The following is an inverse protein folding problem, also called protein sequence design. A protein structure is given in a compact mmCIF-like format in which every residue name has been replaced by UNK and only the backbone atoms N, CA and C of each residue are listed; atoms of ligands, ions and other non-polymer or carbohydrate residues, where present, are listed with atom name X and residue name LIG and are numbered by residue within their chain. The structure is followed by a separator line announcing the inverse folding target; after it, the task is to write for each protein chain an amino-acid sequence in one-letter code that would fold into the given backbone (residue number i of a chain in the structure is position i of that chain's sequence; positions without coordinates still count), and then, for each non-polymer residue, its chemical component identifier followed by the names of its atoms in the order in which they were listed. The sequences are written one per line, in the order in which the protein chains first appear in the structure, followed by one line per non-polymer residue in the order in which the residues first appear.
data_IF_610216300453
#
_entry.id   IF_610216300453
#
_cell.length_a   1.000
_cell.length_b   1.000
_cell.length_c   1.000
_cell.angle_alpha   90.00
_cell.angle_beta   90.00
_cell.angle_gamma   90.00
#
_symmetry.space_group_name_H-M   'P 1'
#
loop_
_entity.id
_entity.type
_entity.pdbx_description
1 polymer ?
#
# COMPACT_ATOMS: atom_id res chain seq x y z
N UNK A 1 -9.49 11.65 2.78
CA UNK A 1 -10.63 10.84 1.74
C UNK A 1 -10.27 9.72 1.41
N UNK A 2 -11.41 8.58 1.66
CA UNK A 2 -11.51 6.97 1.61
C UNK A 2 -12.17 6.77 0.11
N UNK A 3 -11.28 6.82 -0.53
CA UNK A 3 -11.53 6.20 -1.85
C UNK A 3 -10.92 5.02 -2.48
N UNK A 4 -11.37 3.87 -2.55
CA UNK A 4 -10.78 2.74 -3.12
C UNK A 4 -11.54 3.09 -4.69
N UNK A 5 -10.75 2.43 -5.71
CA UNK A 5 -11.59 1.92 -6.98
C UNK A 5 -11.83 1.01 -7.16
N UNK A 6 -13.56 0.69 -8.31
CA UNK A 6 -13.26 -0.81 -8.82
C UNK A 6 -12.51 -0.89 -10.05
N UNK A 7 -12.62 -2.09 -10.43
CA UNK A 7 -12.01 -2.19 -11.72
C UNK A 7 -11.99 -1.48 -12.86
N UNK A 8 -13.44 -0.51 -12.95
CA UNK A 8 -13.94 0.77 -13.77
C UNK A 8 -13.44 1.93 -13.36
N UNK A 9 -12.59 2.31 -12.31
CA UNK A 9 -12.03 3.22 -11.88
C UNK A 9 -13.50 4.10 -10.86
N UNK A 10 -14.51 3.35 -10.94
CA UNK A 10 -15.18 4.12 -9.75
C UNK A 10 -15.00 3.97 -8.60
N UNK A 11 -15.81 5.37 -7.90
CA UNK A 11 -15.14 5.41 -6.15
C UNK A 11 -16.00 4.26 -5.92
N UNK A 12 -15.51 3.09 -4.84
CA UNK A 12 -16.15 2.44 -3.87
C UNK A 12 -15.90 2.36 -2.76
N UNK A 13 -16.71 2.80 -1.44
CA UNK A 13 -16.57 2.26 -0.05
C UNK A 13 -15.67 1.35 0.28
N UNK A 14 -14.86 1.26 0.73
CA UNK A 14 -14.24 0.45 1.22
C UNK A 14 -14.63 -0.25 2.60
N UNK A 15 -14.75 -1.53 2.42
CA UNK A 15 -15.45 -2.44 3.03
C UNK A 15 -15.17 -2.10 4.53
N UNK A 16 -16.76 -1.65 5.32
CA UNK A 16 -16.40 -1.09 6.76
C UNK A 16 -16.39 0.69 7.20
N UNK A 17 -15.68 1.62 5.85
CA UNK A 17 -15.62 2.54 6.27
C UNK A 17 -14.53 3.19 7.78
N UNK A 18 -13.75 1.93 7.80
CA UNK A 18 -12.48 2.03 8.63
C UNK A 18 -11.54 3.12 8.34
N UNK A 19 -11.14 4.45 9.44
CA UNK A 19 -9.87 4.90 9.31
C UNK A 19 -8.99 4.62 9.96
N UNK A 20 -7.76 4.06 8.96
CA UNK A 20 -6.66 3.25 9.92
C UNK A 20 -5.62 4.36 9.72
N UNK A 21 -4.63 4.61 10.93
CA UNK A 21 -3.51 5.68 10.47
C UNK A 21 -2.59 4.96 10.65
N UNK A 22 -1.58 4.43 9.44
CA UNK A 22 0.40 3.65 10.23
C UNK A 22 1.04 4.73 10.26
N UNK A 23 1.54 4.65 11.06
CA UNK A 23 3.32 4.60 11.04
C UNK A 23 4.08 4.30 10.00
N UNK A 24 4.89 4.82 9.33
CA UNK A 24 5.54 4.20 8.52
C UNK A 24 7.08 4.11 8.74
N UNK A 25 8.07 3.39 8.27
CA UNK A 25 9.79 3.35 8.29
C UNK A 25 10.06 4.93 7.91
N UNK A 26 11.02 5.36 8.65
CA UNK A 26 11.78 6.53 7.55
C UNK A 26 12.08 6.47 6.71
N UNK A 27 13.08 5.22 6.25
CA UNK A 27 13.24 4.63 5.20
C UNK A 27 12.16 4.56 3.74
N UNK A 28 10.77 4.52 4.18
CA UNK A 28 10.10 4.80 3.57
C UNK A 28 9.42 5.72 2.98
N UNK A 29 9.33 6.90 4.63
CA UNK A 29 8.98 8.01 4.19
C UNK A 29 10.57 9.35 3.29
N UNK A 30 11.26 8.75 3.34
CA UNK A 30 12.52 9.45 2.74
C UNK A 30 12.45 8.62 1.02
N UNK A 31 12.02 7.36 0.82
CA UNK A 31 12.22 7.34 -0.75
C UNK A 31 10.54 7.70 -1.18
N UNK A 32 9.32 8.00 -0.62
CA UNK A 32 8.06 8.76 -0.49
C UNK A 32 8.92 9.96 -0.94
N UNK A 33 8.82 10.69 0.20
CA UNK A 33 9.56 12.11 -0.28
C UNK A 33 10.52 12.55 -1.42
N UNK A 34 11.20 11.51 -2.00
CA UNK A 34 12.45 11.50 -3.20
C UNK A 34 11.55 11.38 -4.28
N UNK A 35 10.77 10.55 -3.78
CA UNK A 35 9.48 10.20 -5.81
C UNK A 35 8.50 11.43 -5.53
N UNK A 36 8.26 11.86 -4.46
CA UNK A 36 6.69 13.20 -4.94
C UNK A 36 8.01 14.58 -5.55
N UNK A 37 9.46 14.58 -4.80
CA UNK A 37 10.11 15.23 -5.83
C UNK A 37 10.53 15.32 -7.32
N UNK A 38 10.63 13.81 -7.36
CA UNK A 38 10.66 13.03 -9.31
C UNK A 38 9.42 13.62 -9.44
N UNK A 39 8.14 13.20 -9.21
CA UNK A 39 6.71 13.06 -9.60
C UNK A 39 6.34 14.98 -9.92
N UNK A 40 7.02 15.74 -9.34
CA UNK A 40 6.76 17.24 -9.18
C UNK A 40 7.61 17.40 -10.48
N UNK A 41 8.85 17.32 -10.69
CA UNK A 41 9.72 17.50 -11.98
C UNK A 41 8.68 16.65 -13.26
N UNK A 42 8.71 15.91 -13.22
CA UNK A 42 7.74 14.81 -14.64
C UNK A 42 6.43 15.53 -14.54
N UNK A 43 5.69 16.30 -13.69
CA UNK A 43 4.10 16.38 -13.64
C UNK A 43 4.69 18.03 -14.55
N UNK A 44 5.52 18.88 -14.18
CA UNK A 44 5.74 20.04 -14.80
C UNK A 44 5.84 20.32 -15.94
N UNK A 45 6.55 18.57 -16.93
CA UNK A 45 7.07 18.76 -18.34
C UNK A 45 5.42 18.79 -19.16
N UNK A 46 4.42 18.60 -18.04
CA UNK A 46 2.82 18.88 -19.11
C UNK A 46 2.47 19.70 -18.33
N UNK A 47 3.17 20.65 -17.74
CA UNK A 47 2.49 21.67 -17.27
C UNK A 47 1.70 21.57 -15.96
N UNK A 48 1.55 20.61 -15.42
CA UNK A 48 0.92 20.48 -14.05
C UNK A 48 1.62 20.51 -12.90
N UNK A 49 1.38 21.22 -12.15
CA UNK A 49 1.74 21.92 -10.67
C UNK A 49 1.42 20.67 -9.91
N UNK A 50 1.61 20.28 -9.22
CA UNK A 50 1.54 19.51 -8.14
C UNK A 50 0.93 19.93 -6.82
N UNK A 51 0.14 19.55 -6.53
CA UNK A 51 -0.43 19.89 -5.50
C UNK A 51 -0.75 18.79 -3.89
N UNK A 52 -1.35 19.19 -2.51
CA UNK A 52 -1.24 18.79 -1.43
C UNK A 52 -2.89 17.46 -1.97
N UNK A 53 -3.38 17.45 -2.36
CA UNK A 53 -4.41 16.61 -2.95
C UNK A 53 -3.90 15.86 -4.24
N UNK A 54 -2.60 15.57 -4.42
CA UNK A 54 -2.13 14.53 -5.46
C UNK A 54 -1.87 13.28 -5.13
N UNK A 55 -2.69 12.49 -6.02
CA UNK A 55 -2.35 10.69 -5.61
C UNK A 55 -0.12 10.99 -5.77
N UNK A 56 0.05 10.00 -5.03
CA UNK A 56 1.57 9.12 -4.66
C UNK A 56 1.80 9.07 -5.82
N UNK A 57 0.76 7.56 -6.25
CA UNK A 57 1.17 6.78 -7.72
C UNK A 57 0.09 7.32 -9.03
N UNK A 58 0.75 7.82 -10.32
CA UNK A 58 -0.19 8.33 -11.07
C UNK A 58 0.47 7.38 -12.25
N UNK A 59 -0.60 7.30 -13.22
CA UNK A 59 0.25 6.67 -15.01
C UNK A 59 -0.73 7.61 -15.37
N UNK A 60 -0.22 7.70 -16.91
CA UNK A 60 -0.44 8.13 -18.11
C UNK A 60 -1.45 6.84 -18.57
N UNK A 61 -2.79 7.47 -18.92
CA UNK A 61 -4.49 6.57 -19.68
C UNK A 61 -4.05 6.25 -20.80
N UNK A 62 -4.62 5.49 -21.57
CA UNK A 62 -4.89 5.16 -22.93
C UNK A 62 -5.21 6.05 -23.72
N UNK A 63 -6.01 7.03 -23.17
CA UNK A 63 -6.66 7.94 -23.53
C UNK A 63 -5.74 9.63 -23.66
N UNK A 64 -4.67 9.21 -23.30
CA UNK A 64 -3.34 10.42 -22.60
C UNK A 64 -3.83 10.97 -21.61
N UNK A 65 -4.62 10.88 -20.70
CA UNK A 65 -4.51 11.43 -19.65
C UNK A 65 -3.56 11.31 -18.61
N UNK A 66 -3.05 12.29 -18.04
CA UNK A 66 -1.52 12.46 -17.57
C UNK A 66 -2.16 12.37 -16.07
N UNK A 67 -1.60 11.83 -15.20
CA UNK A 67 -1.37 11.80 -13.58
C UNK A 67 -2.87 11.08 -13.23
N UNK A 68 -3.55 10.51 -13.93
CA UNK A 68 -4.50 9.19 -13.71
C UNK A 68 -4.31 8.31 -12.19
N UNK A 69 -5.05 7.80 -11.86
CA UNK A 69 -5.04 7.20 -10.70
C UNK A 69 -4.47 5.98 -10.96
N UNK A 70 -3.63 4.62 -10.43
CA UNK A 70 -3.74 3.58 -11.10
C UNK A 70 -4.84 2.63 -10.81
N UNK A 71 -4.50 1.72 -11.74
CA UNK A 71 -5.78 0.85 -11.81
C UNK A 71 -5.48 -0.31 -10.80
N UNK A 72 -6.57 -0.91 -10.60
CA UNK A 72 -6.21 -2.23 -9.54
C UNK A 72 -5.27 -2.68 -10.07
N UNK A 73 -5.55 -3.70 -11.50
CA UNK A 73 -4.22 -4.22 -11.29
C UNK A 73 -2.76 -4.28 -11.93
N UNK A 74 -2.53 -3.09 -11.82
CA UNK A 74 -1.39 -2.29 -12.06
C UNK A 74 0.04 -2.83 -11.45
N UNK A 75 -0.23 -3.07 -10.14
CA UNK A 75 0.88 -3.96 -9.36
C UNK A 75 0.83 -4.91 -9.67
N UNK A 76 -0.06 -5.24 -9.77
CA UNK A 76 -0.21 -7.39 -10.11
C UNK A 76 0.58 -7.56 -11.60
N UNK A 77 0.03 -6.82 -12.59
CA UNK A 77 0.49 -6.30 -13.80
C UNK A 77 2.68 -6.17 -14.06
N UNK A 78 2.99 -5.43 -13.01
CA UNK A 78 4.50 -5.15 -12.65
C UNK A 78 4.91 -6.04 -11.61
N UNK A 79 4.24 -7.02 -11.12
CA UNK A 79 5.16 -8.13 -10.88
C UNK A 79 5.23 -9.28 -11.88
N UNK A 80 4.28 -9.46 -12.80
CA UNK A 80 4.17 -10.39 -13.89
C UNK A 80 5.35 -9.98 -14.40
N UNK A 81 5.66 -8.59 -14.73
CA UNK A 81 6.98 -7.94 -15.40
C UNK A 81 8.44 -8.57 -14.59
N UNK A 82 8.19 -8.18 -13.27
CA UNK A 82 9.58 -8.86 -12.82
C UNK A 82 9.89 -9.91 -13.00
N UNK A 83 9.17 -11.04 -12.50
CA UNK A 83 8.98 -12.62 -12.72
C UNK A 83 9.50 -12.79 -14.26
N UNK A 84 8.78 -11.89 -15.05
CA UNK A 84 9.57 -12.42 -16.82
C UNK A 84 10.77 -11.89 -16.56
N UNK A 85 11.33 -10.88 -16.34
CA UNK A 85 12.69 -10.54 -16.44
C UNK A 85 13.53 -11.31 -15.51
N UNK A 86 13.09 -12.06 -14.23
CA UNK A 86 13.78 -12.58 -13.11
C UNK A 86 13.02 -13.81 -13.60
N UNK A 87 13.57 -14.70 -13.93
CA UNK A 87 12.52 -16.48 -13.48
C UNK A 87 12.78 -17.45 -12.28
N UNK A 88 14.35 -16.87 -12.29
CA UNK A 88 14.69 -17.53 -10.84
C UNK A 88 13.73 -17.31 -9.52
N UNK A 89 13.09 -15.88 -9.83
CA UNK A 89 12.25 -15.56 -8.71
C UNK A 89 11.19 -15.99 -8.67
N UNK A 90 10.92 -16.88 -7.42
CA UNK A 90 9.32 -17.27 -7.06
C UNK A 90 7.84 -16.59 -7.96
N UNK A 91 6.72 -17.04 -8.20
CA UNK A 91 5.83 -16.24 -8.44
C UNK A 91 5.41 -15.76 -7.02
N UNK A 92 5.77 -14.29 -7.42
CA UNK A 92 4.72 -13.33 -6.14
C UNK A 92 3.51 -12.57 -7.00
N UNK A 93 2.82 -12.62 -5.46
CA UNK A 93 1.13 -11.46 -6.24
C UNK A 93 1.55 -10.24 -5.01
N UNK A 94 1.38 -9.05 -4.97
CA UNK A 94 0.65 -7.97 -3.58
C UNK A 94 -0.07 -9.08 -2.70
N UNK A 95 -1.09 -10.17 -3.23
CA UNK A 95 -1.63 -10.54 -1.63
C UNK A 95 -0.55 -11.75 -1.19
N UNK A 96 -0.01 -12.26 -1.73
CA UNK A 96 1.31 -12.94 -1.58
C UNK A 96 2.29 -12.40 -0.51
N UNK A 97 2.56 -11.28 -1.18
CA UNK A 97 3.77 -10.17 -0.37
C UNK A 97 2.87 -9.85 1.02
N UNK A 98 1.88 -10.08 1.19
CA UNK A 98 1.36 -9.72 2.46
C UNK A 98 1.02 -10.39 3.21
N UNK A 99 0.41 -12.13 2.61
CA UNK A 99 0.93 -13.38 3.72
C UNK A 99 2.39 -13.31 4.00
N UNK A 100 3.70 -12.95 3.51
CA UNK A 100 5.23 -13.06 3.53
C UNK A 100 5.07 -12.44 4.37
N UNK A 101 4.84 -11.22 4.35
CA UNK A 101 5.54 -10.26 5.61
C UNK A 101 4.44 -10.51 6.99
N UNK A 102 3.43 -11.17 6.65
CA UNK A 102 2.73 -12.19 8.40
C UNK A 102 3.33 -12.99 8.79
N UNK A 103 3.93 -14.24 7.92
CA UNK A 103 4.73 -15.19 8.67
C UNK A 103 5.68 -14.81 8.90
N UNK A 104 6.61 -13.71 8.61
CA UNK A 104 7.43 -13.51 8.76
C UNK A 104 7.90 -12.68 9.86
N UNK A 105 6.76 -11.85 9.90
CA UNK A 105 6.18 -11.05 11.32
C UNK A 105 6.24 -12.24 12.58
N UNK A 106 5.25 -12.96 12.37
CA UNK A 106 5.31 -14.52 13.23
C UNK A 106 6.18 -15.24 13.78
N UNK A 107 7.36 -15.30 12.50
CA UNK A 107 8.79 -16.32 12.58
C UNK A 107 9.31 -15.22 13.78
N UNK A 108 9.68 -13.64 13.59
CA UNK A 108 10.07 -13.08 14.04
C UNK A 108 9.37 -12.45 15.76
N UNK A 109 8.74 -13.72 15.97
CA UNK A 109 7.77 -13.86 17.55
C UNK A 109 6.85 -12.96 17.31
N UNK A 110 6.35 -12.13 16.81
CA UNK A 110 5.14 -11.13 16.94
C UNK A 110 3.81 -11.72 17.15
N UNK A 111 3.28 -11.60 17.86
CA UNK A 111 1.61 -12.26 18.48
C UNK A 111 0.99 -12.20 16.94
N UNK A 112 -0.33 -13.28 17.51
CA UNK A 112 -1.48 -12.94 16.49
C UNK A 112 -2.28 -12.07 16.22
N UNK A 113 -2.20 -11.31 17.28
CA UNK A 113 -3.46 -10.26 17.87
C UNK A 113 -2.70 -9.24 16.87
N UNK A 114 -1.54 -8.74 17.72
CA UNK A 114 -0.44 -7.83 16.47
C UNK A 114 -0.27 -7.78 15.65
N UNK A 115 0.25 -9.00 14.61
CA UNK A 115 -0.11 -9.34 13.17
C UNK A 115 -1.66 -8.77 12.58
N UNK A 116 -2.73 -9.31 13.47
CA UNK A 116 -4.17 -9.09 12.70
C UNK A 116 -4.38 -7.50 13.07
N UNK A 117 -4.13 -6.83 14.28
CA UNK A 117 -4.16 -5.42 14.17
C UNK A 117 -3.22 -4.59 13.29
N UNK A 118 -2.44 -5.17 12.74
CA UNK A 118 -1.52 -4.76 12.02
C UNK A 118 -2.03 -4.60 10.28
N UNK A 119 -2.09 -5.48 10.12
CA UNK A 119 -3.17 -6.13 8.64
C UNK A 119 -4.50 -5.91 9.07
N UNK A 120 -5.08 -4.59 9.76
CA UNK A 120 -6.44 -4.27 10.08
C UNK A 120 -7.25 -5.24 9.89
N UNK A 121 -7.10 -6.06 9.69
CA UNK A 121 -8.09 -7.33 9.42
C UNK A 121 -9.46 -7.54 10.76
N UNK A 122 -10.38 -7.19 9.99
CA UNK A 122 -11.97 -7.37 10.41
C UNK A 122 -12.27 -8.24 11.76
N UNK A 123 -11.69 -9.55 11.35
CA UNK A 123 -12.36 -10.50 11.87
C UNK A 123 -11.28 -11.14 12.81
N UNK A 124 -11.24 -10.63 14.17
CA UNK A 124 -10.92 -11.35 15.41
C UNK A 124 -12.41 -10.94 16.03
N UNK A 125 -13.00 -11.36 16.66
CA UNK A 125 -14.25 -11.45 17.05
C UNK A 125 -14.35 -10.78 18.44
N UNK A 126 -15.60 -9.72 18.12
CA UNK A 126 -16.51 -9.05 19.83
C UNK A 126 -15.42 -8.47 20.66
N UNK A 127 -15.42 -7.03 20.20
CA UNK A 127 -15.58 -5.86 21.18
C UNK A 127 -14.90 -4.38 20.22
N UNK A 128 -14.68 -4.51 19.39
CA UNK A 128 -14.54 -2.96 18.74
C UNK A 128 -15.74 -2.02 17.53
N UNK A 129 -16.85 -2.53 18.47
CA UNK A 129 -17.92 -2.34 17.69
C UNK A 129 -18.41 -0.27 18.22
N UNK A 130 -17.63 -0.26 19.53
CA UNK A 130 -18.56 1.00 20.71
C UNK A 130 -17.50 2.36 19.90
N UNK A 131 -16.48 2.73 19.28
CA UNK A 131 -16.01 3.79 19.34
C UNK A 131 -15.54 3.72 17.84
N UNK A 132 -16.10 5.13 17.17
CA UNK A 132 -15.93 5.80 15.96
C UNK A 132 -14.60 5.91 15.80
N UNK A 133 -13.12 5.61 16.53
CA UNK A 133 -11.85 6.43 16.41
C UNK A 133 -11.02 5.55 15.16
N UNK A 134 -10.06 6.86 14.95
CA UNK A 134 -9.37 6.11 14.02
C UNK A 134 -8.30 5.25 14.79
N UNK A 135 -8.21 3.62 13.93
CA UNK A 135 -7.18 2.89 14.27
C UNK A 135 -5.74 2.99 14.18
N UNK A 136 -5.06 3.61 15.16
CA UNK A 136 -3.37 3.81 15.38
C UNK A 136 -2.77 2.92 14.67
N UNK A 137 -2.24 2.46 13.72
CA UNK A 137 -1.33 1.27 13.84
C UNK A 137 0.12 1.77 14.10
N UNK A 138 0.99 1.21 15.04
CA UNK A 138 2.09 1.89 15.53
C UNK A 138 3.26 1.57 14.22
N UNK A 139 2.99 0.08 13.57
CA UNK A 139 3.91 -0.67 12.95
C UNK A 139 3.33 -1.48 12.16
N UNK A 140 3.67 -1.32 10.48
CA UNK A 140 2.91 -2.09 9.60
C UNK A 140 3.62 -3.50 9.54
N UNK A 141 2.98 -4.56 9.09
CA UNK A 141 3.51 -5.95 9.15
C UNK A 141 4.29 -6.28 8.09
N UNK A 142 4.43 -4.99 7.26
CA UNK A 142 5.69 -5.35 6.03
C UNK A 142 6.96 -4.80 6.63
N UNK A 143 6.73 -3.36 7.67
CA UNK A 143 7.53 -3.15 8.29
C UNK A 143 8.35 -3.87 9.19
N UNK A 144 7.47 -4.33 10.50
CA UNK A 144 8.03 -5.69 11.15
C UNK A 144 8.87 -6.82 10.69
N UNK A 145 8.55 -7.39 9.85
CA UNK A 145 8.92 -8.29 8.67
C UNK A 145 10.49 -7.77 8.43
N UNK A 146 10.28 -6.51 7.88
CA UNK A 146 11.71 -6.07 7.27
C UNK A 146 12.77 -5.74 8.34
N UNK A 147 12.26 -5.61 9.34
CA UNK A 147 13.72 -4.92 10.83
C UNK A 147 13.81 -6.49 10.83
N UNK A 148 13.47 -7.54 11.02
CA UNK A 148 13.47 -9.13 11.21
C UNK A 148 14.18 -9.70 10.35
N UNK A 149 13.97 -9.52 8.86
CA UNK A 149 15.15 -10.06 8.41
C UNK A 149 16.54 -10.11 8.30
N UNK A 150 17.32 -11.16 8.39
CA UNK A 150 18.63 -11.37 8.91
C UNK A 150 19.54 -10.57 7.40
N UNK A 151 20.26 -10.00 8.25
CA UNK A 151 21.50 -9.23 7.20
C UNK A 151 22.17 -10.28 7.05
#
# INVERSE_FOLDING_TARGET
MVQALDKYKNVKSTKGNKKTTFQIPIELTELLQSWKKQQKTELAKFGIIQSDEQYVFTYIDMKGNVNSPLHSDYLNNKMKSVKHRHKELAHATPHKLRHTGATLAKQAGTSLEAISEALTHSDTLTTKTYVNTSNVIPMAVGEIAYRNLKK
#
